data_IF_017730441692
#
_entry.id   IF_017730441692
#
_cell.length_a   1.000
_cell.length_b   1.000
_cell.length_c   1.000
_cell.angle_alpha   90.00
_cell.angle_beta   90.00
_cell.angle_gamma   90.00
#
_symmetry.space_group_name_H-M   'P 1'
#
loop_
_entity.id
_entity.type
_entity.pdbx_description
1 polymer ?
#
# COMPACT_ATOMS: atom_id res chain seq x y z
N UNK A 1 -3.38 10.08 -10.73
CA UNK A 1 -2.46 10.52 -9.98
C UNK A 1 -3.56 10.60 -8.83
N UNK A 2 -4.52 11.05 -8.46
CA UNK A 2 -5.53 11.45 -7.71
C UNK A 2 -6.04 9.85 -7.43
N UNK A 3 -7.04 9.51 -7.76
CA UNK A 3 -7.42 8.32 -7.75
C UNK A 3 -7.17 7.25 -6.82
N UNK A 4 -5.58 7.04 -7.05
CA UNK A 4 -5.02 5.76 -6.35
C UNK A 4 -4.57 6.22 -4.72
N UNK A 5 -4.81 7.85 -4.83
CA UNK A 5 -4.19 8.29 -3.35
C UNK A 5 -5.48 8.21 -2.36
N UNK A 6 -6.88 8.64 -3.17
CA UNK A 6 -7.94 8.85 -2.20
C UNK A 6 -8.19 7.57 -1.75
N UNK A 7 -7.89 6.32 -2.85
CA UNK A 7 -8.33 5.07 -1.94
C UNK A 7 -7.33 4.51 -1.10
N UNK A 8 -6.15 4.97 -1.21
CA UNK A 8 -5.10 4.79 -0.16
C UNK A 8 -5.73 5.16 1.47
N UNK A 9 -5.74 6.27 1.16
CA UNK A 9 -6.33 7.50 2.14
C UNK A 9 -7.65 6.72 2.83
N UNK A 10 -8.46 6.96 2.26
CA UNK A 10 -9.82 5.87 2.68
C UNK A 10 -9.46 4.68 3.36
N UNK A 11 -8.91 3.59 2.44
CA UNK A 11 -8.38 2.29 3.05
C UNK A 11 -7.41 2.46 4.52
N UNK A 12 -7.20 3.61 4.50
CA UNK A 12 -5.95 4.04 5.74
C UNK A 12 -7.01 4.31 6.95
N UNK A 13 -7.67 5.51 6.81
CA UNK A 13 -8.72 6.06 7.55
C UNK A 13 -9.70 4.47 8.02
N UNK A 14 -10.30 3.99 7.25
CA UNK A 14 -10.74 2.51 7.51
C UNK A 14 -10.03 1.82 8.89
N UNK A 15 -8.84 1.60 8.86
CA UNK A 15 -8.09 0.90 9.76
C UNK A 15 -7.24 1.80 11.02
N UNK A 16 -7.61 3.00 10.83
CA UNK A 16 -7.19 3.67 11.91
C UNK A 16 -7.25 2.99 13.19
N UNK A 17 -6.41 2.63 14.68
CA UNK A 17 -6.76 2.37 15.71
C UNK A 17 -7.98 3.01 16.49
N UNK A 18 -8.75 2.43 17.04
CA UNK A 18 -9.78 3.64 17.69
C UNK A 18 -9.35 4.41 18.79
N UNK A 19 -7.86 3.97 19.90
CA UNK A 19 -7.46 5.07 20.52
C UNK A 19 -6.91 6.24 20.20
N UNK A 20 -6.57 5.97 18.25
CA UNK A 20 -6.06 7.33 17.43
C UNK A 20 -7.33 7.73 17.43
N UNK A 21 -8.42 7.28 17.04
CA UNK A 21 -9.74 8.11 16.54
C UNK A 21 -9.91 9.53 17.55
N UNK A 22 -10.05 8.49 18.88
CA UNK A 22 -10.42 8.66 20.25
C UNK A 22 -9.39 9.89 20.58
N UNK A 23 -8.44 9.85 20.33
CA UNK A 23 -7.20 11.01 20.55
C UNK A 23 -7.00 12.11 20.07
N UNK A 24 -7.56 12.25 18.79
CA UNK A 24 -7.32 13.14 17.47
C UNK A 24 -8.62 14.42 18.23
N UNK A 25 -9.69 13.45 18.90
CA UNK A 25 -10.70 14.33 19.40
C UNK A 25 -10.38 15.03 20.62
N UNK A 26 -9.39 14.63 21.45
CA UNK A 26 -9.19 14.77 22.98
C UNK A 26 -9.14 16.68 23.06
N UNK A 27 -10.08 16.78 24.02
CA UNK A 27 -9.61 17.91 24.59
C UNK A 27 -8.11 18.22 25.46
N UNK A 28 -7.47 17.49 25.79
CA UNK A 28 -6.12 17.03 26.05
C UNK A 28 -5.14 17.69 24.98
N UNK A 29 -3.90 18.56 24.73
CA UNK A 29 -3.85 18.89 23.52
C UNK A 29 -2.29 17.82 23.46
N UNK A 30 -1.64 17.36 24.83
CA UNK A 30 -1.06 16.06 24.64
C UNK A 30 -0.83 14.97 24.26
N UNK A 31 -2.10 14.72 24.69
CA UNK A 31 -3.04 13.11 24.14
C UNK A 31 -3.12 13.47 22.59
N UNK A 32 -3.89 14.49 22.15
CA UNK A 32 -4.36 14.72 20.52
C UNK A 32 -3.02 14.86 20.19
N UNK A 33 -1.75 15.16 20.02
CA UNK A 33 -0.11 15.70 19.60
C UNK A 33 0.13 14.20 19.04
N UNK A 34 0.15 13.02 20.19
CA UNK A 34 0.43 11.43 20.19
C UNK A 34 -0.39 10.86 19.04
N UNK A 35 -1.69 11.62 19.04
CA UNK A 35 -2.77 11.01 18.24
C UNK A 35 -2.37 11.41 16.56
N UNK A 36 -2.01 12.46 16.44
CA UNK A 36 -1.47 13.32 15.36
C UNK A 36 -0.19 12.52 14.58
N UNK A 37 0.94 12.23 15.72
CA UNK A 37 1.85 11.67 15.11
C UNK A 37 2.06 10.12 14.99
N UNK A 38 1.09 9.69 15.48
CA UNK A 38 1.04 8.05 15.31
C UNK A 38 0.19 8.28 14.19
N UNK A 39 -0.87 9.23 13.59
CA UNK A 39 -1.42 8.79 12.39
C UNK A 39 -0.31 9.27 10.99
N UNK A 40 0.16 10.03 11.30
CA UNK A 40 1.00 10.33 10.14
C UNK A 40 2.22 9.78 10.05
N UNK A 41 2.42 8.98 11.12
CA UNK A 41 3.40 7.58 10.68
C UNK A 41 2.94 6.08 9.94
N UNK A 42 1.12 6.51 10.14
CA UNK A 42 0.86 5.27 9.67
C UNK A 42 0.61 5.33 8.58
N UNK A 43 0.04 6.64 7.83
CA UNK A 43 -0.17 7.35 7.02
C UNK A 43 1.15 7.28 5.93
N UNK A 44 1.91 7.68 6.07
CA UNK A 44 3.70 7.85 5.26
C UNK A 44 3.74 6.05 5.23
N UNK A 45 3.67 5.18 5.99
CA UNK A 45 3.39 3.78 5.96
C UNK A 45 2.75 3.31 4.75
N UNK A 46 1.55 3.87 4.96
CA UNK A 46 0.33 3.24 3.61
C UNK A 46 0.88 3.93 2.37
N UNK A 47 1.09 5.25 2.31
CA UNK A 47 1.93 5.57 1.29
C UNK A 47 3.02 5.26 0.79
N UNK A 48 3.94 4.81 1.45
CA UNK A 48 5.28 3.99 1.16
C UNK A 48 4.82 2.41 0.17
N UNK A 49 3.88 1.81 1.10
CA UNK A 49 3.63 0.91 0.53
C UNK A 49 2.66 0.93 -0.91
N UNK A 50 2.08 1.67 -0.73
CA UNK A 50 1.20 2.02 -2.05
C UNK A 50 2.27 2.50 -3.43
N UNK A 51 3.21 2.92 -3.21
CA UNK A 51 4.10 3.76 -4.60
C UNK A 51 5.07 2.27 -4.82
N UNK A 52 4.97 1.39 -3.34
CA UNK A 52 5.63 -0.21 -3.76
C UNK A 52 5.11 -1.14 -4.72
N UNK A 53 3.58 -0.94 -4.16
CA UNK A 53 2.58 -1.95 -5.32
C UNK A 53 2.54 -1.20 -6.60
N UNK A 54 2.66 -0.10 -6.75
CA UNK A 54 2.50 0.56 -8.25
C UNK A 54 3.81 0.50 -8.85
N UNK A 55 4.92 0.11 -8.13
CA UNK A 55 6.03 -0.26 -8.82
C UNK A 55 6.72 -1.73 -8.95
N UNK A 56 5.74 -2.15 -8.18
CA UNK A 56 6.14 -3.79 -7.78
C UNK A 56 5.20 -4.67 -9.48
N UNK A 57 4.10 -3.79 -9.72
CA UNK A 57 3.08 -4.54 -10.64
C UNK A 57 3.91 -4.57 -12.00
N UNK A 58 5.47 -3.16 -12.07
CA UNK A 58 6.13 -3.27 -13.27
C UNK A 58 7.11 -4.65 -13.54
N UNK A 59 7.15 -5.41 -12.03
CA UNK A 59 8.28 -6.25 -12.40
C UNK A 59 7.69 -7.83 -12.18
N UNK A 60 6.10 -7.70 -12.44
CA UNK A 60 5.43 -9.11 -12.54
C UNK A 60 5.10 -9.11 -13.80
N UNK A 61 4.78 -8.48 -15.09
CA UNK A 61 4.61 -8.48 -15.97
C UNK A 61 6.04 -9.11 -16.65
N UNK A 62 7.12 -8.87 -16.69
CA UNK A 62 8.64 -8.68 -16.84
C UNK A 62 8.60 -10.71 -17.09
N UNK A 63 8.56 -10.79 -15.68
CA UNK A 63 9.17 -12.08 -14.98
C UNK A 63 7.92 -13.21 -15.54
N UNK A 64 6.63 -13.30 -16.00
CA UNK A 64 5.53 -13.86 -16.34
C UNK A 64 5.95 -13.97 -17.73
N UNK A 65 6.18 -12.57 -18.83
CA UNK A 65 7.04 -13.00 -19.82
C UNK A 65 7.94 -13.98 -20.21
N UNK A 66 8.42 -14.26 -19.34
CA UNK A 66 10.13 -14.82 -19.20
C UNK A 66 9.71 -16.60 -19.24
N UNK A 67 8.75 -16.65 -18.37
CA UNK A 67 8.36 -18.30 -17.95
C UNK A 67 7.49 -18.96 -19.51
N UNK A 68 6.85 -18.38 -19.51
CA UNK A 68 6.45 -18.56 -21.01
C UNK A 68 6.64 -18.69 -22.28
N UNK A 69 7.84 -18.09 -22.23
CA UNK A 69 8.49 -18.04 -23.49
C UNK A 69 9.79 -20.05 -23.41
N UNK A 70 9.65 -20.61 -22.14
CA UNK A 70 10.62 -21.85 -21.96
C UNK A 70 9.68 -23.18 -22.12
N UNK A 71 8.27 -23.32 -22.61
CA UNK A 71 7.83 -24.02 -22.36
C UNK A 71 7.38 -24.20 -24.16
N UNK A 72 8.32 -24.58 -25.08
CA UNK A 72 8.16 -24.73 -26.98
C UNK A 72 9.59 -25.93 -26.25
N UNK A 73 8.55 -27.76 -26.22
CA UNK A 73 9.65 -28.91 -26.36
C UNK A 73 9.84 -28.93 -27.64
N UNK A 74 10.76 -28.50 -27.88
CA UNK A 74 11.40 -28.88 -28.95
C UNK A 74 11.53 -30.52 -29.18
N UNK A 75 10.48 -31.13 -29.66
CA UNK A 75 10.69 -32.97 -30.56
C UNK A 75 9.94 -33.37 -30.46
N UNK A 76 8.91 -33.66 -31.30
CA UNK A 76 8.42 -35.06 -31.52
C UNK A 76 8.12 -35.60 -32.82
N UNK A 77 9.00 -35.99 -33.89
CA UNK A 77 9.18 -36.11 -35.14
C UNK A 77 7.84 -37.41 -35.60
N UNK A 78 7.62 -36.89 -36.73
CA UNK A 78 6.84 -37.80 -38.23
C UNK A 78 8.15 -37.56 -39.20
#
# INVERSE_FOLDING_TARGET
MTEDLEMTILAFLKRAPEWVRRDLTAKDQSARTQAEEAFAAMLADALRRSDLNSRGAGLTSVEQSRTHARIHPKWSKA
#
